data_IF_540686073205
#
_entry.id   IF_540686073205
#
_cell.length_a   1.000
_cell.length_b   1.000
_cell.length_c   1.000
_cell.angle_alpha   90.00
_cell.angle_beta   90.00
_cell.angle_gamma   90.00
#
_symmetry.space_group_name_H-M   'P 1'
#
loop_
_entity.id
_entity.type
_entity.pdbx_description
1 polymer ?
#
# COMPACT_ATOMS: atom_id res chain seq x y z
N UNK A 1 18.53 -41.81 -34.74
CA UNK A 1 17.54 -40.69 -34.64
C UNK A 1 16.98 -40.56 -33.25
N UNK A 2 16.57 -39.74 -32.81
CA UNK A 2 17.25 -38.31 -32.47
C UNK A 2 17.06 -37.48 -31.23
N UNK A 3 18.29 -36.99 -30.59
CA UNK A 3 17.62 -35.76 -29.48
C UNK A 3 16.72 -35.31 -29.57
N UNK A 4 16.08 -34.64 -28.63
CA UNK A 4 15.60 -33.45 -28.79
C UNK A 4 15.42 -33.24 -27.52
N UNK A 5 16.19 -32.03 -26.77
CA UNK A 5 15.88 -31.32 -24.91
C UNK A 5 14.60 -30.09 -25.09
N UNK A 6 14.69 -29.76 -24.18
CA UNK A 6 13.49 -28.43 -23.74
C UNK A 6 12.26 -28.08 -23.47
N UNK A 7 12.30 -27.71 -22.11
CA UNK A 7 11.94 -26.59 -21.44
C UNK A 7 11.17 -25.27 -21.80
N UNK A 8 10.07 -25.37 -20.95
CA UNK A 8 9.61 -24.12 -21.04
C UNK A 8 8.67 -24.45 -20.04
N UNK A 9 9.27 -24.14 -18.72
CA UNK A 9 8.27 -23.90 -17.33
C UNK A 9 7.98 -22.02 -17.62
N UNK A 10 6.25 -22.01 -18.52
CA UNK A 10 5.78 -20.47 -17.88
C UNK A 10 5.11 -19.70 -16.51
N UNK A 11 6.38 -19.44 -15.89
CA UNK A 11 5.41 -18.21 -14.58
C UNK A 11 5.19 -17.26 -15.14
N UNK A 12 3.73 -16.42 -15.06
CA UNK A 12 3.41 -14.92 -15.24
C UNK A 12 3.78 -14.13 -14.24
N UNK A 13 5.32 -13.54 -14.72
CA UNK A 13 5.51 -12.53 -13.58
C UNK A 13 4.77 -11.29 -13.88
N UNK A 14 4.07 -11.14 -12.67
CA UNK A 14 2.95 -9.58 -12.50
C UNK A 14 4.31 -8.21 -12.18
N UNK A 15 4.73 -7.69 -13.11
CA UNK A 15 5.11 -6.41 -13.28
C UNK A 15 3.93 -5.51 -12.82
N UNK A 16 4.09 -5.12 -11.51
CA UNK A 16 3.75 -3.54 -11.15
C UNK A 16 4.19 -2.74 -11.76
N UNK A 17 3.90 -1.82 -13.18
CA UNK A 17 4.58 -0.66 -13.63
C UNK A 17 3.89 0.58 -12.78
N UNK A 18 4.09 0.92 -11.98
CA UNK A 18 3.71 2.26 -11.24
C UNK A 18 3.84 3.54 -12.27
N UNK A 19 3.42 3.91 -13.23
CA UNK A 19 3.64 4.61 -14.30
C UNK A 19 3.39 6.64 -13.51
N UNK A 20 3.94 7.19 -13.11
CA UNK A 20 4.17 8.21 -12.27
C UNK A 20 4.58 8.92 -13.34
N UNK A 21 2.74 9.65 -13.81
CA UNK A 21 2.44 11.17 -14.87
C UNK A 21 3.02 12.22 -14.18
N UNK A 22 4.20 12.38 -14.00
CA UNK A 22 4.67 13.96 -14.08
C UNK A 22 4.28 14.85 -15.26
N UNK A 23 3.08 15.67 -15.22
CA UNK A 23 2.10 16.38 -15.84
C UNK A 23 3.21 17.91 -15.62
N UNK A 24 4.68 17.89 -16.31
CA UNK A 24 4.77 19.29 -17.01
C UNK A 24 4.10 19.94 -17.45
N UNK A 25 2.92 21.24 -17.20
CA UNK A 25 2.57 22.32 -17.80
C UNK A 25 3.57 22.88 -17.57
N UNK A 26 4.16 22.99 -19.24
CA UNK A 26 5.02 24.19 -19.64
C UNK A 26 4.45 24.78 -20.60
N UNK A 27 4.06 25.83 -19.80
CA UNK A 27 3.56 27.35 -20.64
C UNK A 27 3.91 27.71 -21.86
N UNK A 28 4.42 27.92 -23.37
CA UNK A 28 4.83 28.50 -24.07
C UNK A 28 3.71 29.88 -23.67
N UNK A 29 4.76 30.80 -23.69
CA UNK A 29 4.51 32.07 -23.21
C UNK A 29 5.26 32.42 -25.29
N UNK A 30 4.15 32.80 -26.02
CA UNK A 30 4.97 33.17 -27.34
C UNK A 30 5.09 34.49 -27.23
N UNK A 31 6.68 34.75 -27.13
CA UNK A 31 7.08 36.88 -27.24
C UNK A 31 7.27 36.95 -28.70
N UNK A 32 6.36 37.51 -29.22
CA UNK A 32 6.16 38.55 -30.59
C UNK A 32 7.75 39.30 -30.31
N UNK A 33 8.88 38.88 -30.33
CA UNK A 33 9.88 39.76 -30.62
C UNK A 33 10.22 40.37 -31.79
N UNK A 34 9.93 41.81 -32.49
CA UNK A 34 10.02 42.75 -33.74
C UNK A 34 11.68 42.85 -33.78
N UNK A 35 11.45 41.97 -34.59
CA UNK A 35 13.37 42.22 -35.28
C UNK A 35 13.49 44.45 -35.38
N UNK A 36 14.64 44.75 -34.71
CA UNK A 36 14.82 46.33 -35.27
C UNK A 36 16.39 46.54 -35.61
N UNK A 37 17.43 45.62 -35.94
CA UNK A 37 18.37 46.25 -36.33
C UNK A 37 17.68 47.60 -37.24
N UNK A 38 18.80 48.69 -36.53
CA UNK A 38 19.33 49.74 -37.15
C UNK A 38 20.91 49.91 -38.14
N UNK A 39 20.35 49.97 -39.38
CA UNK A 39 21.14 50.37 -40.38
C UNK A 39 20.75 52.14 -40.61
N UNK A 40 22.02 52.63 -40.70
CA UNK A 40 22.40 54.00 -41.14
C UNK A 40 22.84 54.18 -42.34
N UNK A 41 22.30 54.75 -43.21
CA UNK A 41 23.12 55.46 -44.66
C UNK A 41 22.20 56.85 -44.73
N UNK A 42 22.55 57.88 -45.17
CA UNK A 42 22.20 59.41 -45.21
C UNK A 42 21.67 59.05 -47.22
N UNK A 43 20.60 59.79 -47.73
CA UNK A 43 20.39 60.65 -48.49
C UNK A 43 19.41 60.84 -48.87
N UNK A 44 19.27 62.36 -49.12
CA UNK A 44 18.45 63.56 -50.11
C UNK A 44 16.63 63.25 -50.52
N UNK A 45 16.49 64.52 -49.45
CA UNK A 45 15.30 65.39 -50.42
C UNK A 45 14.23 64.74 -51.28
N UNK A 46 12.59 65.44 -50.94
CA UNK A 46 11.64 65.75 -51.54
C UNK A 46 10.70 65.80 -50.91
N UNK A 47 9.96 67.09 -50.86
CA UNK A 47 8.54 67.25 -50.16
C UNK A 47 7.12 66.73 -50.73
N UNK A 48 6.58 66.18 -49.77
CA UNK A 48 5.09 65.85 -50.42
C UNK A 48 4.15 66.05 -49.05
N UNK A 49 3.01 66.66 -48.89
CA UNK A 49 2.51 66.54 -47.64
C UNK A 49 1.56 65.15 -47.66
N UNK A 50 1.76 64.78 -46.65
CA UNK A 50 0.23 63.63 -45.86
C UNK A 50 0.76 62.88 -45.04
N UNK A 51 -0.10 63.41 -44.13
CA UNK A 51 -0.42 62.35 -42.59
C UNK A 51 1.11 62.08 -41.90
N UNK A 52 1.46 62.41 -40.88
CA UNK A 52 2.60 61.88 -40.05
C UNK A 52 1.97 60.90 -39.49
N UNK A 53 2.45 59.71 -38.98
CA UNK A 53 1.77 58.43 -38.11
C UNK A 53 1.10 58.79 -36.81
N UNK A 54 -0.63 59.14 -37.13
CA UNK A 54 -0.85 59.88 -35.36
C UNK A 54 -0.82 58.38 -34.96
N UNK A 55 0.00 58.46 -34.11
CA UNK A 55 0.26 57.52 -32.46
C UNK A 55 -1.27 57.86 -31.63
N UNK A 56 -1.68 56.95 -31.57
CA UNK A 56 -3.17 57.13 -30.73
C UNK A 56 -2.21 58.16 -29.39
N UNK A 57 -2.47 59.73 -29.26
CA UNK A 57 -1.85 59.83 -28.48
C UNK A 57 -3.52 60.66 -27.34
N UNK A 58 -2.99 59.98 -26.78
CA UNK A 58 -3.82 59.86 -25.15
C UNK A 58 -3.19 61.52 -24.50
N UNK A 59 -2.22 61.47 -25.35
CA UNK A 59 -1.68 63.03 -24.62
C UNK A 59 -1.47 64.58 -25.64
N UNK A 60 -2.27 64.10 -26.75
CA UNK A 60 -2.69 65.20 -27.22
C UNK A 60 -3.83 66.06 -27.03
N UNK A 61 -3.59 67.11 -26.21
CA UNK A 61 -4.93 68.26 -25.67
C UNK A 61 -4.77 67.75 -23.93
N UNK A 62 -4.27 67.07 -23.51
CA UNK A 62 -3.85 67.50 -22.00
C UNK A 62 -2.87 68.47 -21.86
N UNK A 63 -2.88 68.95 -20.76
CA UNK A 63 -1.72 69.61 -19.77
C UNK A 63 -0.68 68.67 -19.51
N UNK A 64 0.78 69.03 -19.12
CA UNK A 64 1.80 68.46 -18.60
C UNK A 64 1.04 67.63 -17.38
N UNK A 65 0.63 68.36 -16.47
CA UNK A 65 -0.06 68.18 -15.42
C UNK A 65 -1.07 67.18 -15.10
N UNK A 66 -1.81 66.89 -16.07
CA UNK A 66 -3.16 66.06 -16.42
C UNK A 66 -1.98 64.38 -16.87
N UNK A 67 -1.20 65.04 -17.65
CA UNK A 67 -0.53 63.13 -18.00
C UNK A 67 0.48 63.23 -16.71
N UNK A 68 1.03 63.80 -16.29
CA UNK A 68 1.60 63.09 -14.93
C UNK A 68 0.61 62.75 -13.78
N UNK A 69 -0.32 63.22 -13.84
CA UNK A 69 -1.77 62.72 -12.96
C UNK A 69 -2.26 61.49 -13.39
N UNK A 70 -2.45 61.09 -14.56
CA UNK A 70 -2.56 59.48 -15.29
C UNK A 70 -1.71 58.48 -15.06
N UNK A 71 -0.21 59.35 -15.24
CA UNK A 71 0.94 58.54 -15.24
C UNK A 71 0.99 57.74 -13.38
N UNK A 72 0.45 58.66 -12.36
CA UNK A 72 0.69 58.44 -11.46
C UNK A 72 -0.14 57.60 -10.19
N UNK A 73 -1.64 58.09 -11.15
CA UNK A 73 -2.75 56.94 -10.64
C UNK A 73 -2.25 55.59 -11.37
N UNK A 74 -1.61 55.28 -12.42
CA UNK A 74 -1.84 54.33 -13.45
C UNK A 74 -0.40 53.37 -12.61
N UNK A 75 0.34 54.23 -12.27
CA UNK A 75 1.68 53.86 -11.33
C UNK A 75 0.87 52.93 -9.99
N UNK A 76 0.04 53.73 -9.39
CA UNK A 76 -0.62 53.33 -7.88
C UNK A 76 -1.81 51.69 -8.22
N UNK A 77 -2.48 52.43 -9.42
CA UNK A 77 -3.11 50.99 -9.51
C UNK A 77 -2.33 49.43 -9.89
N UNK A 78 -0.66 49.93 -10.82
CA UNK A 78 0.15 49.18 -10.90
C UNK A 78 0.72 48.63 -9.87
N UNK A 79 1.37 48.90 -8.55
CA UNK A 79 1.69 48.86 -7.37
C UNK A 79 0.38 48.10 -6.93
N UNK A 80 -0.65 48.80 -6.62
CA UNK A 80 -1.61 47.79 -5.64
C UNK A 80 -1.83 46.43 -6.06
N UNK A 81 -1.75 46.28 -7.76
CA UNK A 81 -1.94 45.00 -8.53
C UNK A 81 -0.63 44.08 -8.14
N UNK A 82 0.43 44.80 -8.47
CA UNK A 82 1.51 43.96 -7.87
C UNK A 82 1.61 43.68 -6.30
N UNK A 83 1.34 44.23 -5.03
CA UNK A 83 1.30 43.84 -4.31
C UNK A 83 0.40 42.53 -3.77
N UNK A 84 -1.22 42.77 -4.42
CA UNK A 84 -1.91 41.88 -4.42
C UNK A 84 -1.19 40.42 -4.94
N UNK A 85 -0.53 40.68 -5.89
CA UNK A 85 0.10 39.33 -6.83
C UNK A 85 1.20 38.74 -5.77
N UNK A 86 1.84 39.26 -5.37
CA UNK A 86 3.02 39.42 -4.48
C UNK A 86 2.98 38.25 -3.30
N UNK A 87 1.47 39.10 -2.24
CA UNK A 87 0.68 37.97 -1.54
C UNK A 87 0.32 36.75 -1.88
N UNK A 88 -0.39 36.72 -2.95
CA UNK A 88 -0.76 35.27 -3.59
C UNK A 88 0.25 34.48 -3.96
N UNK A 89 1.08 34.98 -4.65
CA UNK A 89 2.42 33.84 -4.50
C UNK A 89 3.29 33.56 -3.17
N UNK A 90 3.17 34.35 -2.75
CA UNK A 90 3.38 34.25 -1.13
C UNK A 90 2.65 33.34 -0.45
N UNK A 91 1.45 33.22 -0.53
CA UNK A 91 0.63 32.52 0.00
C UNK A 91 0.75 31.09 -1.03
N UNK A 92 0.56 30.82 -2.14
CA UNK A 92 1.21 29.81 -2.80
C UNK A 92 2.40 29.07 -2.48
N UNK A 93 3.42 29.28 -2.53
CA UNK A 93 4.83 29.38 -1.78
C UNK A 93 4.96 28.33 -0.31
N UNK A 94 3.98 29.47 0.35
CA UNK A 94 3.98 28.82 1.59
C UNK A 94 2.88 27.23 1.55
N UNK A 95 2.28 27.70 0.46
CA UNK A 95 1.05 25.62 0.17
C UNK A 95 2.39 24.65 -0.41
N UNK A 96 2.67 25.11 -1.72
CA UNK A 96 4.18 24.38 -2.17
C UNK A 96 4.85 24.16 -0.71
N UNK A 97 5.51 24.48 -0.25
CA UNK A 97 6.37 23.84 1.36
C UNK A 97 5.49 23.13 1.82
N UNK A 98 4.28 23.52 2.60
CA UNK A 98 3.67 22.24 3.55
C UNK A 98 3.44 21.02 2.22
N UNK A 99 3.14 21.24 1.26
CA UNK A 99 2.92 20.00 0.31
C UNK A 99 4.42 18.85 0.39
N UNK A 100 5.41 20.29 0.18
CA UNK A 100 6.45 19.43 0.15
C UNK A 100 6.78 18.80 1.14
N UNK A 101 6.36 19.28 2.53
CA UNK A 101 6.80 18.19 4.03
C UNK A 101 5.71 17.14 4.09
N UNK A 102 4.64 16.89 3.58
CA UNK A 102 3.71 15.90 3.44
C UNK A 102 4.55 14.79 2.18
N UNK A 103 5.19 15.27 0.93
CA UNK A 103 5.78 14.43 0.16
C UNK A 103 6.38 13.93 0.89
N UNK A 104 7.46 14.51 1.40
CA UNK A 104 8.95 13.69 2.07
C UNK A 104 8.35 12.81 3.10
N UNK A 105 7.15 13.33 4.18
CA UNK A 105 6.94 11.90 4.70
C UNK A 105 6.08 10.77 4.24
N UNK A 106 5.59 11.07 3.00
CA UNK A 106 5.10 10.11 2.57
C UNK A 106 6.28 9.27 2.11
N UNK A 107 7.31 9.64 1.33
CA UNK A 107 8.38 8.89 0.83
C UNK A 107 9.36 8.16 1.88
N UNK A 108 9.22 8.66 2.83
CA UNK A 108 9.74 7.76 4.43
C UNK A 108 8.86 6.68 4.29
N UNK A 109 7.48 6.91 4.57
CA UNK A 109 6.58 5.91 4.54
C UNK A 109 6.92 4.81 3.69
N UNK A 110 6.44 5.32 2.50
CA UNK A 110 6.79 4.19 1.38
C UNK A 110 8.28 3.71 1.40
N UNK A 111 9.06 4.26 1.86
CA UNK A 111 10.34 3.50 2.45
C UNK A 111 10.25 2.58 2.82
N UNK A 112 9.42 2.90 4.21
CA UNK A 112 9.06 1.70 5.22
C UNK A 112 8.22 0.69 4.77
N UNK A 113 7.13 0.78 3.95
CA UNK A 113 6.60 -0.24 3.33
C UNK A 113 7.39 -1.61 2.38
N UNK A 114 8.22 -0.31 1.74
CA UNK A 114 9.15 -1.45 0.95
C UNK A 114 10.15 -2.54 1.86
N UNK A 115 10.53 -1.34 2.77
CA UNK A 115 11.62 -2.46 3.43
C UNK A 115 10.88 -3.81 3.94
N UNK A 116 9.44 -3.42 4.84
CA UNK A 116 8.41 -4.21 5.19
C UNK A 116 7.68 -5.62 4.20
N UNK A 117 8.13 -5.16 3.30
CA UNK A 117 7.50 -5.91 1.81
C UNK A 117 8.55 -6.96 1.50
N UNK A 118 9.71 -6.64 1.44
CA UNK A 118 11.20 -7.26 0.97
C UNK A 118 11.43 -7.75 2.36
N UNK A 119 11.12 -7.98 3.60
CA UNK A 119 11.20 -8.68 4.65
C UNK A 119 10.28 -9.85 4.90
N UNK A 120 8.90 -9.64 4.20
CA UNK A 120 7.79 -10.52 3.64
C UNK A 120 8.71 -11.69 2.91
N UNK A 121 8.78 -11.06 1.64
CA UNK A 121 9.34 -11.75 0.83
C UNK A 121 10.11 -12.75 0.88
N UNK A 122 11.37 -11.93 1.59
CA UNK A 122 12.13 -12.90 2.05
C UNK A 122 11.75 -14.28 3.32
N UNK A 123 10.96 -13.74 4.15
CA UNK A 123 9.75 -14.95 5.13
C UNK A 123 9.11 -16.11 4.12
N UNK A 124 8.90 -15.36 2.88
CA UNK A 124 7.76 -16.44 2.23
C UNK A 124 9.01 -17.11 1.23
N UNK A 125 9.74 -16.80 0.58
CA UNK A 125 10.58 -17.57 0.28
C UNK A 125 11.20 -18.60 1.41
N UNK A 126 11.84 -18.04 2.74
CA UNK A 126 11.92 -19.30 3.19
C UNK A 126 10.91 -20.41 3.55
N UNK A 127 9.66 -19.75 4.17
CA UNK A 127 8.55 -20.92 4.05
C UNK A 127 8.39 -21.61 3.02
N UNK A 128 8.70 -21.54 1.64
CA UNK A 128 8.49 -21.81 0.64
C UNK A 128 9.70 -23.32 0.30
N UNK A 129 10.98 -22.60 0.78
CA UNK A 129 12.24 -23.62 0.31
C UNK A 129 11.97 -24.72 2.01
N UNK A 130 11.26 -24.10 3.31
CA UNK A 130 11.23 -25.24 4.15
C UNK A 130 10.13 -26.35 3.85
N UNK A 131 8.97 -26.04 2.76
CA UNK A 131 7.57 -26.39 2.77
C UNK A 131 8.88 -27.61 0.94
N UNK A 132 9.07 -27.03 0.76
CA UNK A 132 10.05 -27.95 -0.57
C UNK A 132 10.70 -29.47 0.25
N UNK A 133 11.88 -29.02 1.45
CA UNK A 133 11.64 -29.70 2.21
C UNK A 133 11.39 -30.52 2.93
N UNK A 134 10.23 -30.05 3.30
CA UNK A 134 9.22 -31.12 4.24
C UNK A 134 8.79 -32.30 3.53
N UNK A 135 8.43 -32.06 1.95
CA UNK A 135 8.23 -32.90 0.96
C UNK A 135 8.95 -33.52 0.19
N UNK A 136 10.33 -33.49 0.22
CA UNK A 136 10.93 -34.43 -0.20
C UNK A 136 11.78 -34.82 0.78
N UNK A 137 11.88 -34.96 1.93
CA UNK A 137 11.43 -35.86 3.41
C UNK A 137 10.64 -37.08 3.65
N UNK A 138 9.38 -36.38 3.32
CA UNK A 138 8.06 -37.02 3.38
C UNK A 138 8.38 -38.00 2.44
N UNK A 139 8.74 -37.67 1.14
CA UNK A 139 8.56 -38.73 -0.14
C UNK A 139 9.39 -39.58 -0.34
N UNK A 140 10.67 -39.17 0.70
CA UNK A 140 11.99 -39.88 0.50
C UNK A 140 11.57 -41.14 2.53
N UNK A 141 10.86 -40.66 2.87
CA UNK A 141 10.25 -41.57 4.21
C UNK A 141 9.20 -42.41 3.32
N UNK A 142 8.13 -42.17 2.57
CA UNK A 142 7.23 -42.89 2.10
C UNK A 142 7.70 -44.03 0.98
N UNK A 143 9.06 -43.61 0.41
CA UNK A 143 9.30 -44.36 -0.74
C UNK A 143 10.53 -45.70 0.66
N UNK A 144 10.91 -45.38 1.40
CA UNK A 144 11.96 -46.16 2.06
C UNK A 144 10.26 -46.96 3.04
N UNK A 145 9.31 -46.69 3.11
CA UNK A 145 8.26 -47.33 3.92
C UNK A 145 7.45 -48.25 2.95
N UNK A 146 7.29 -47.89 1.36
CA UNK A 146 6.95 -48.82 0.84
C UNK A 146 7.65 -49.75 0.37
N UNK A 147 9.29 -49.62 0.47
CA UNK A 147 10.26 -50.38 0.10
C UNK A 147 10.06 -51.33 1.41
N UNK A 148 10.14 -51.07 2.36
CA UNK A 148 10.04 -52.23 3.27
C UNK A 148 8.78 -52.69 3.38
N UNK A 149 7.60 -52.05 3.15
CA UNK A 149 6.41 -52.91 2.86
C UNK A 149 6.23 -53.93 2.27
N UNK A 150 6.81 -54.04 0.91
CA UNK A 150 7.17 -54.91 -0.39
C UNK A 150 7.96 -55.69 0.32
N UNK A 151 8.99 -55.76 0.90
CA UNK A 151 10.19 -56.40 1.09
C UNK A 151 9.19 -57.82 2.41
N UNK A 152 8.51 -57.00 3.31
CA UNK A 152 7.85 -57.50 4.13
C UNK A 152 6.88 -58.19 3.57
N UNK A 153 5.68 -57.70 2.75
CA UNK A 153 4.24 -58.22 2.55
C UNK A 153 4.26 -59.39 1.75
N UNK A 154 5.27 -60.58 1.60
CA UNK A 154 4.93 -61.58 1.42
C UNK A 154 5.46 -62.31 2.72
N UNK A 155 5.77 -62.10 3.59
CA UNK A 155 5.62 -62.63 5.29
C UNK A 155 3.93 -62.41 5.42
N UNK A 156 3.68 -60.94 5.62
CA UNK A 156 2.50 -60.48 6.32
C UNK A 156 1.16 -61.37 5.45
N UNK A 157 1.01 -61.28 4.78
CA UNK A 157 -0.55 -61.56 3.53
C UNK A 157 -0.47 -63.17 4.58
N UNK A 158 0.01 -63.94 4.74
CA UNK A 158 -0.41 -65.48 5.54
C UNK A 158 -0.82 -65.23 6.40
N UNK A 159 -1.05 -63.44 7.32
CA UNK A 159 -2.26 -63.22 8.65
C UNK A 159 -3.58 -62.82 8.55
N UNK A 160 -4.12 -63.15 8.93
CA UNK A 160 -5.45 -62.85 8.91
C UNK A 160 -5.80 -61.52 9.75
N UNK A 161 -4.96 -61.37 10.59
CA UNK A 161 -5.43 -60.29 11.70
C UNK A 161 -4.89 -58.95 10.90
N UNK A 162 -3.76 -58.98 10.03
CA UNK A 162 -3.02 -58.39 9.46
C UNK A 162 -3.97 -57.95 8.40
N UNK A 163 -4.97 -58.33 7.88
CA UNK A 163 -5.76 -58.38 6.59
C UNK A 163 -6.63 -57.41 7.55
N UNK A 164 -7.64 -57.83 8.65
CA UNK A 164 -8.57 -56.87 9.10
C UNK A 164 -7.73 -55.82 9.92
N UNK A 165 -6.98 -55.50 10.52
CA UNK A 165 -6.42 -54.07 10.76
C UNK A 165 -6.08 -53.09 9.59
N UNK A 166 -5.77 -54.01 8.11
CA UNK A 166 -5.42 -52.94 7.12
C UNK A 166 -6.42 -52.43 6.53
N UNK A 167 -7.57 -53.27 6.72
CA UNK A 167 -9.31 -52.53 6.41
C UNK A 167 -9.45 -51.66 7.24
N UNK A 168 -9.38 -51.84 8.59
CA UNK A 168 -9.45 -50.37 9.61
C UNK A 168 -9.02 -49.45 9.34
N UNK A 169 -7.48 -49.20 8.74
CA UNK A 169 -6.63 -48.52 8.48
C UNK A 169 -7.38 -47.42 6.82
N UNK A 170 -7.84 -48.50 6.08
CA UNK A 170 -8.60 -48.28 4.81
C UNK A 170 -9.47 -46.73 5.47
N UNK A 171 -10.32 -47.32 6.56
CA UNK A 171 -11.61 -46.87 6.77
C UNK A 171 -11.26 -45.41 7.61
N UNK A 172 -10.20 -45.16 8.49
CA UNK A 172 -9.28 -44.58 8.91
C UNK A 172 -9.21 -43.36 8.06
N UNK A 173 -8.45 -43.77 6.81
CA UNK A 173 -8.14 -42.98 5.52
C UNK A 173 -9.60 -42.01 5.49
N UNK A 174 -10.15 -42.95 4.70
CA UNK A 174 -11.72 -42.65 3.74
C UNK A 174 -12.07 -41.46 5.09
N UNK A 175 -12.45 -41.79 6.51
CA UNK A 175 -12.67 -40.92 7.30
C UNK A 175 -12.24 -39.13 6.99
N UNK A 176 -10.71 -39.50 7.19
CA UNK A 176 -9.97 -38.32 7.15
C UNK A 176 -9.81 -37.21 6.14
N UNK A 177 -10.32 -38.28 4.69
CA UNK A 177 -10.44 -37.62 3.63
C UNK A 177 -11.88 -36.54 3.31
N UNK A 178 -12.77 -37.52 4.04
CA UNK A 178 -14.07 -36.83 4.09
C UNK A 178 -14.11 -35.41 5.03
N UNK A 179 -13.38 -35.57 6.37
CA UNK A 179 -13.17 -34.65 7.42
C UNK A 179 -11.70 -33.65 6.70
N UNK A 180 -11.25 -33.64 5.46
CA UNK A 180 -10.52 -32.73 5.01
C UNK A 180 -11.36 -31.93 4.10
N UNK A 181 -12.34 -32.66 3.29
CA UNK A 181 -13.44 -32.03 2.06
C UNK A 181 -14.10 -31.16 2.72
N UNK A 182 -14.76 -31.80 4.32
CA UNK A 182 -15.35 -31.06 5.11
C UNK A 182 -14.70 -29.67 5.37
N UNK A 183 -13.59 -29.64 5.74
CA UNK A 183 -12.76 -28.26 5.99
C UNK A 183 -12.78 -27.73 5.21
N UNK A 184 -12.49 -27.82 3.82
CA UNK A 184 -11.99 -27.17 2.47
C UNK A 184 -13.77 -26.39 1.95
N UNK A 185 -14.71 -27.63 2.41
CA UNK A 185 -15.99 -26.75 1.97
C UNK A 185 -16.39 -26.02 3.44
N UNK A 186 -16.14 -25.92 4.54
CA UNK A 186 -15.91 -24.54 5.60
C UNK A 186 -15.40 -23.82 5.14
N UNK A 187 -14.36 -23.86 4.67
CA UNK A 187 -13.22 -22.95 4.23
C UNK A 187 -13.91 -22.02 2.61
N UNK A 188 -14.45 -22.55 2.08
CA UNK A 188 -15.09 -22.26 1.27
C UNK A 188 -16.50 -21.48 1.50
N UNK A 189 -17.17 -22.14 1.83
CA UNK A 189 -17.95 -21.41 2.91
C UNK A 189 -18.12 -19.81 3.58
N UNK A 190 -17.14 -19.89 3.98
CA UNK A 190 -15.84 -18.94 4.74
C UNK A 190 -15.58 -17.59 3.42
N UNK A 191 -15.21 -18.78 2.67
CA UNK A 191 -14.34 -17.37 1.62
C UNK A 191 -16.07 -16.80 0.93
N UNK A 192 -17.00 -17.76 0.94
CA UNK A 192 -18.52 -17.14 0.28
C UNK A 192 -19.22 -16.18 0.96
N UNK A 193 -18.81 -16.91 2.89
CA UNK A 193 -19.90 -15.61 3.72
C UNK A 193 -18.57 -13.98 3.71
N UNK A 194 -17.17 -14.76 3.57
CA UNK A 194 -16.68 -12.94 3.50
C UNK A 194 -17.21 -12.57 2.53
N UNK A 195 -16.79 -12.73 1.15
CA UNK A 195 -17.34 -12.65 -0.05
C UNK A 195 -18.79 -11.98 0.02
N UNK A 196 -19.65 -12.60 0.88
CA UNK A 196 -21.56 -11.86 0.93
C UNK A 196 -21.52 -10.81 2.16
N UNK A 197 -20.25 -10.66 3.07
CA UNK A 197 -20.09 -9.77 4.14
C UNK A 197 -19.41 -8.51 3.56
N UNK A 198 -18.61 -9.09 2.78
CA UNK A 198 -17.35 -8.18 2.35
C UNK A 198 -17.55 -8.32 1.02
N UNK A 199 -18.38 -7.60 0.34
CA UNK A 199 -19.15 -7.61 -1.11
C UNK A 199 -18.13 -8.61 -1.76
N UNK A 200 -17.98 -9.14 -2.56
CA UNK A 200 -17.29 -9.77 -4.14
C UNK A 200 -15.83 -8.54 -3.81
N UNK A 201 -15.20 -9.63 -3.88
CA UNK A 201 -13.51 -8.90 -4.27
C UNK A 201 -13.55 -9.22 -6.04
N UNK A 202 -14.24 -9.52 -7.12
CA UNK A 202 -13.71 -9.20 -8.03
C UNK A 202 -15.20 -7.52 -8.82
N UNK A 203 -15.82 -7.27 -7.52
CA UNK A 203 -16.35 -6.04 -7.86
C UNK A 203 -15.91 -4.39 -7.14
N UNK A 204 -14.56 -4.76 -6.79
CA UNK A 204 -13.75 -3.86 -6.23
C UNK A 204 -14.23 -2.47 -7.33
N UNK A 205 -14.47 -2.24 -8.59
CA UNK A 205 -15.29 -1.25 -9.53
C UNK A 205 -16.35 -0.92 -8.90
N UNK A 206 -17.47 -1.83 -9.03
CA UNK A 206 -18.84 -1.57 -8.22
C UNK A 206 -19.31 -1.27 -6.76
N UNK A 207 -18.36 -1.46 -5.41
CA UNK A 207 -18.63 -1.10 -4.51
C UNK A 207 -19.08 0.08 -4.39
N UNK A 208 -20.19 0.21 -3.83
CA UNK A 208 -21.11 1.44 -3.06
C UNK A 208 -20.24 1.86 -1.68
N UNK A 209 -19.68 3.29 -1.90
CA UNK A 209 -19.76 3.77 -0.48
C UNK A 209 -20.19 3.40 0.95
N UNK A 210 -21.21 2.77 0.64
CA UNK A 210 -21.96 2.41 1.64
C UNK A 210 -21.74 0.77 2.16
N UNK A 211 -21.19 -0.22 1.02
CA UNK A 211 -20.74 -1.41 0.76
C UNK A 211 -19.44 -1.54 1.63
N UNK A 212 -18.38 -0.38 1.40
CA UNK A 212 -17.68 0.11 2.04
C UNK A 212 -17.68 0.11 3.46
N UNK A 213 -18.01 1.33 3.91
CA UNK A 213 -18.47 1.38 5.00
C UNK A 213 -18.84 0.30 6.42
N UNK A 214 -20.05 -0.29 5.75
CA UNK A 214 -20.37 -1.39 6.53
C UNK A 214 -19.64 -2.45 6.71
N UNK A 215 -18.76 -2.74 5.51
CA UNK A 215 -17.67 -3.85 5.63
C UNK A 215 -16.49 -3.25 6.74
N UNK A 216 -16.07 -1.96 6.73
CA UNK A 216 -14.91 -1.51 7.64
C UNK A 216 -15.69 -1.50 9.15
N UNK A 217 -17.08 -0.96 9.06
CA UNK A 217 -17.93 -1.03 10.90
C UNK A 217 -17.81 -2.65 11.24
N UNK A 218 -18.05 -3.92 10.50
CA UNK A 218 -18.14 -5.04 10.77
C UNK A 218 -16.85 -5.50 11.12
N UNK A 219 -15.65 -5.12 10.31
CA UNK A 219 -14.16 -5.54 10.44
C UNK A 219 -13.77 -4.81 12.24
N UNK A 220 -14.49 -3.82 12.15
CA UNK A 220 -14.19 -2.96 13.35
C UNK A 220 -14.98 -3.53 14.78
N UNK A 221 -16.37 -3.84 13.89
CA UNK A 221 -16.91 -4.16 15.30
C UNK A 221 -15.99 -6.46 15.91
N UNK A 222 -15.46 -6.58 14.95
CA UNK A 222 -15.00 -7.85 15.04
C UNK A 222 -13.77 -7.70 15.92
N UNK A 223 -12.98 -6.41 15.65
CA UNK A 223 -11.82 -6.07 16.12
C UNK A 223 -11.77 -5.75 17.17
N UNK A 224 -13.10 -4.69 18.13
CA UNK A 224 -13.25 -4.33 19.53
C UNK A 224 -13.81 -5.98 20.10
N UNK A 225 -14.43 -6.62 19.37
CA UNK A 225 -15.10 -7.94 20.58
C UNK A 225 -13.83 -8.84 20.54
N UNK A 226 -13.14 -8.35 19.67
CA UNK A 226 -11.89 -9.57 20.29
C UNK A 226 -10.90 -8.71 21.13
N UNK A 227 -10.95 -7.63 20.55
CA UNK A 227 -10.29 -6.78 21.84
C UNK A 227 -10.56 -7.05 23.21
N UNK A 228 -12.24 -6.97 23.77
CA UNK A 228 -12.54 -7.16 24.58
C UNK A 228 -12.59 -8.19 25.28
N UNK A 229 -12.59 -9.59 24.52
CA UNK A 229 -11.97 -10.82 24.84
C UNK A 229 -10.84 -10.99 25.42
N UNK A 230 -10.17 -10.35 24.48
CA UNK A 230 -8.34 -10.11 24.95
C UNK A 230 -8.07 -9.41 26.52
N UNK A 231 -8.90 -8.74 25.99
CA UNK A 231 -9.04 -7.49 27.44
C UNK A 231 -8.97 -8.40 28.73
N UNK A 232 -10.18 -8.98 28.35
CA UNK A 232 -10.68 -9.86 29.81
C UNK A 232 -9.97 -10.89 30.23
N UNK A 233 -9.11 -11.79 29.15
CA UNK A 233 -8.17 -12.46 29.57
C UNK A 233 -7.19 -11.61 30.11
N UNK A 234 -6.58 -10.74 29.64
CA UNK A 234 -5.54 -10.15 30.74
C UNK A 234 -6.02 -9.94 32.24
N UNK A 235 -7.37 -9.30 31.93
CA UNK A 235 -7.66 -8.84 33.39
C UNK A 235 -8.24 -10.23 34.26
N UNK A 236 -8.89 -11.20 33.45
CA UNK A 236 -8.19 -12.59 34.53
C UNK A 236 -6.57 -12.92 34.59
N UNK A 237 -6.10 -13.10 33.68
CA UNK A 237 -4.90 -13.15 34.44
C UNK A 237 -3.83 -12.45 35.34
N UNK A 238 -4.58 -11.21 35.53
CA UNK A 238 -3.64 -10.31 36.22
C UNK A 238 -4.51 -10.80 38.12
N UNK A 239 -6.11 -11.00 37.61
CA UNK A 239 -6.30 -11.64 39.05
C UNK A 239 -5.95 -12.79 39.82
N UNK A 240 -5.99 -13.63 38.74
CA UNK A 240 -5.17 -14.98 38.92
C UNK A 240 -3.53 -14.47 39.57
N UNK A 241 -2.79 -13.99 39.33
CA UNK A 241 -1.78 -13.41 39.87
C UNK A 241 -1.80 -12.69 41.28
N UNK A 242 -2.96 -11.53 40.92
CA UNK A 242 -3.22 -11.49 42.28
C UNK A 242 -3.54 -11.96 43.30
N UNK A 243 -4.21 -12.71 43.04
CA UNK A 243 -4.97 -13.92 44.06
C UNK A 243 -3.58 -15.49 44.42
N UNK A 244 -2.95 -15.19 43.61
CA UNK A 244 -1.56 -16.13 43.84
C UNK A 244 -0.87 -15.65 44.84
N UNK A 245 -0.72 -14.09 44.56
CA UNK A 245 0.11 -13.48 45.70
C UNK A 245 -0.36 -13.37 47.34
N UNK A 246 -1.50 -13.39 46.97
CA UNK A 246 -2.09 -13.04 48.45
C UNK A 246 -1.96 -14.47 49.65
N UNK A 247 -2.00 -15.41 49.52
CA UNK A 247 -1.42 -16.84 50.42
C UNK A 247 -0.09 -16.50 51.22
N UNK A 248 0.47 -16.16 50.45
CA UNK A 248 2.32 -16.01 50.89
C UNK A 248 2.75 -14.70 52.04
N UNK A 249 1.57 -14.37 52.31
CA UNK A 249 1.63 -12.97 53.50
C UNK A 249 1.29 -13.46 54.73
N UNK A 250 0.47 -14.28 54.65
CA UNK A 250 -0.78 -14.40 55.76
C UNK A 250 -0.19 -15.11 56.98
N UNK A 251 0.36 -15.70 56.52
CA UNK A 251 0.77 -17.58 57.69
C UNK A 251 2.19 -17.59 57.81
N UNK A 252 2.48 -16.14 58.89
CA UNK A 252 3.83 -15.86 59.71
C UNK A 252 3.43 -15.62 60.92
N UNK A 253 2.59 -16.25 61.56
CA UNK A 253 2.05 -16.03 63.00
C UNK A 253 4.03 -16.09 63.26
N UNK A 254 4.02 -14.64 64.37
CA UNK A 254 5.45 -14.68 64.80
C UNK A 254 5.66 -16.00 66.07
N UNK A 255 6.73 -16.55 65.33
CA UNK A 255 7.69 -17.76 66.33
C UNK A 255 8.63 -16.59 67.19
N UNK A 256 7.52 -17.03 68.58
CA UNK A 256 8.33 -16.07 69.46
C UNK A 256 9.50 -17.21 69.94
N UNK A 257 10.82 -16.20 70.53
CA UNK A 257 11.74 -16.10 71.39
C UNK A 257 11.78 -17.44 72.01
N UNK A 258 12.80 -18.37 71.71
CA UNK A 258 13.44 -18.47 73.21
C UNK A 258 15.05 -19.14 72.73
N UNK A 259 15.39 -18.41 73.42
CA UNK A 259 16.87 -18.39 73.97
C UNK A 259 17.06 -19.26 75.24
N UNK A 260 17.59 -20.62 75.12
CA UNK A 260 18.52 -21.40 76.36
C UNK A 260 18.99 -22.52 75.55
#
# INVERSE_FOLDING_TARGET
MENIFSDTGVTPATSVSVSGSTSTTTQTLSSVIGASSSGTTTASSSAVASQGPKLPSEIAGKTVEEIIKDWNSELQDRAAKFRKQATAIADWDRRILQNRDVLIRLEAEVAKVVETQSILERRLELIETHQQEVDMALKSMEEEASRIYKEERGLLLADEAVAERDKMYEQAEHIEQEMEKMVEQIKTIIQALNANQGGDLALVDSMTPIDVAVQILNNQLSSLMWLDEKANEFSNRIQELANRDTPLNQNRPGTKLWLN
#
